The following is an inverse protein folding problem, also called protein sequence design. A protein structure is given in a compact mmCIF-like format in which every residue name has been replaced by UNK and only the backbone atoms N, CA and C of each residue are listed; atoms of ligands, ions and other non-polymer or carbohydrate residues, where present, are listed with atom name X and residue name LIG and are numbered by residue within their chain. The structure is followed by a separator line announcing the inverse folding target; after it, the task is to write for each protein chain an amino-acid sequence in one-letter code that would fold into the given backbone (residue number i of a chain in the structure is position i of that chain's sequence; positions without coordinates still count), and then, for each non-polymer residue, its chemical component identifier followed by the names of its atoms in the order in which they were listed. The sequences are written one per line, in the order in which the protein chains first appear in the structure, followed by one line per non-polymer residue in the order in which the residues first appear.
data_IF_427629550082
#
_entry.id   IF_427629550082
#
_cell.length_a   1.000
_cell.length_b   1.000
_cell.length_c   1.000
_cell.angle_alpha   90.00
_cell.angle_beta   90.00
_cell.angle_gamma   90.00
#
_symmetry.space_group_name_H-M   'P 1'
#
loop_
_entity.id
_entity.type
_entity.pdbx_description
1 polymer ?
#
# COMPACT_ATOMS: atom_id res chain seq x y z
N UNK A 1 -23.60 15.54 -7.62
CA UNK A 1 -23.48 14.43 -6.94
C UNK A 1 -23.64 14.97 -5.77
N UNK A 2 -24.37 14.54 -4.80
CA UNK A 2 -23.74 14.65 -3.13
C UNK A 2 -22.37 14.08 -2.69
N UNK A 3 -22.10 15.49 -2.39
CA UNK A 3 -20.01 14.66 -1.49
C UNK A 3 -20.32 14.16 -0.40
N UNK A 4 -19.70 13.56 -0.38
CA UNK A 4 -20.10 12.51 0.94
C UNK A 4 -19.38 13.16 1.86
N UNK A 5 -19.81 13.99 3.16
CA UNK A 5 -18.99 14.91 4.45
C UNK A 5 -18.17 14.08 4.98
N UNK A 6 -17.24 14.29 5.21
CA UNK A 6 -16.52 14.11 6.44
C UNK A 6 -16.90 14.26 7.82
N UNK A 7 -17.60 12.83 8.03
CA UNK A 7 -18.02 12.88 9.35
C UNK A 7 -16.97 12.42 10.63
N UNK A 8 -16.16 11.59 10.51
CA UNK A 8 -15.51 11.52 11.23
C UNK A 8 -14.00 11.87 11.11
N UNK A 9 -12.89 11.87 11.91
CA UNK A 9 -11.63 11.91 12.39
C UNK A 9 -10.47 10.91 13.11
N UNK A 10 -11.66 9.42 12.57
CA UNK A 10 -11.26 8.25 12.20
C UNK A 10 -10.75 7.57 11.19
N UNK A 11 -8.83 7.65 11.17
CA UNK A 11 -8.79 7.23 10.00
C UNK A 11 -9.05 5.81 9.14
N UNK A 12 -9.53 4.83 9.94
CA UNK A 12 -10.64 3.99 9.32
C UNK A 12 -11.38 4.12 8.56
N UNK A 13 -12.86 5.33 9.40
CA UNK A 13 -13.66 5.40 8.16
C UNK A 13 -13.31 6.38 6.81
N UNK A 14 -13.05 5.17 5.82
CA UNK A 14 -12.55 5.67 4.81
C UNK A 14 -14.45 5.52 3.40
N UNK A 15 -15.04 5.67 4.10
CA UNK A 15 -16.06 5.88 3.52
C UNK A 15 -16.92 7.06 2.95
N UNK A 16 -16.34 7.91 3.38
CA UNK A 16 -16.78 9.52 2.21
C UNK A 16 -15.52 9.44 1.09
N UNK A 17 -14.21 9.02 1.17
CA UNK A 17 -13.20 8.81 0.12
C UNK A 17 -13.80 8.02 -1.51
N UNK A 18 -14.72 7.27 -1.37
CA UNK A 18 -15.06 6.67 -2.83
C UNK A 18 -16.25 6.58 -3.03
N UNK A 19 -16.96 5.79 -4.19
CA UNK A 19 -18.03 6.12 -4.40
C UNK A 19 -18.18 4.19 -4.06
N UNK A 20 -17.67 3.77 -4.71
CA UNK A 20 -17.48 1.99 -4.58
C UNK A 20 -17.22 1.72 -3.50
N UNK A 21 -16.68 -0.05 -3.86
CA UNK A 21 -16.41 -0.65 -2.78
C UNK A 21 -15.03 -0.45 -2.33
N UNK A 22 -14.82 0.27 -3.02
CA UNK A 22 -13.03 0.58 -2.89
C UNK A 22 -12.54 2.01 -3.82
N UNK A 23 -11.83 2.50 -3.48
CA UNK A 23 -11.21 3.58 -4.00
C UNK A 23 -10.76 3.47 -5.53
N UNK A 24 -10.85 4.67 -6.41
CA UNK A 24 -10.21 4.59 -7.95
C UNK A 24 -8.93 5.24 -7.52
N UNK A 25 -7.90 5.32 -8.62
CA UNK A 25 -6.93 6.23 -8.35
C UNK A 25 -7.48 7.47 -8.69
N UNK A 26 -8.54 7.76 -9.84
CA UNK A 26 -9.12 9.17 -10.01
C UNK A 26 -9.92 9.67 -8.96
N UNK A 27 -10.47 8.72 -8.24
CA UNK A 27 -11.32 9.70 -6.71
C UNK A 27 -9.60 9.99 -5.85
N UNK A 28 -8.68 9.01 -5.72
CA UNK A 28 -7.66 9.37 -5.01
C UNK A 28 -7.01 10.66 -4.97
N UNK A 29 -6.52 10.47 -6.68
CA UNK A 29 -6.27 12.46 -7.20
C UNK A 29 -7.17 13.47 -6.72
N UNK A 30 -8.13 13.19 -6.94
CA UNK A 30 -9.55 14.31 -6.90
C UNK A 30 -9.66 14.52 -5.29
N UNK A 31 -9.78 13.69 -4.22
CA UNK A 31 -9.02 14.11 -3.11
C UNK A 31 -7.71 14.81 -2.07
N UNK A 32 -6.54 14.65 -3.45
CA UNK A 32 -5.37 15.34 -3.23
C UNK A 32 -5.50 16.46 -3.61
N UNK A 33 -5.89 16.53 -4.90
CA UNK A 33 -6.33 17.93 -5.64
C UNK A 33 -7.03 18.88 -4.57
N UNK A 34 -8.05 18.59 -4.21
CA UNK A 34 -8.89 18.63 -3.52
C UNK A 34 -8.28 19.64 -1.94
N UNK A 35 -7.19 18.47 -0.97
CA UNK A 35 -6.27 18.82 -0.19
C UNK A 35 -5.51 19.59 -0.03
N UNK A 36 -4.52 19.87 -1.50
CA UNK A 36 -3.62 21.01 -1.98
C UNK A 36 -4.35 22.26 -1.66
N UNK A 37 -5.56 21.98 -2.60
CA UNK A 37 -6.56 23.55 -2.37
C UNK A 37 -6.52 23.95 -1.34
N UNK A 38 -7.11 23.11 0.19
CA UNK A 38 -7.04 23.87 1.14
C UNK A 38 -5.77 23.73 2.20
N UNK A 39 -4.87 23.34 2.13
CA UNK A 39 -3.56 23.88 2.27
C UNK A 39 -3.09 24.98 2.11
N UNK A 40 -3.36 25.25 0.86
CA UNK A 40 -3.00 26.93 -0.27
C UNK A 40 -4.47 27.49 0.42
N UNK A 41 -5.16 27.38 0.80
CA UNK A 41 -6.47 28.44 1.79
C UNK A 41 -6.06 28.52 3.08
N UNK A 42 -5.30 27.61 4.01
CA UNK A 42 -4.82 28.22 5.08
C UNK A 42 -3.91 28.72 5.27
N UNK A 43 -2.58 28.13 4.26
CA UNK A 43 -1.62 29.31 4.25
C UNK A 43 -1.53 31.09 4.24
N UNK A 44 -3.13 30.72 2.96
CA UNK A 44 -3.33 32.04 2.78
C UNK A 44 -4.35 32.79 4.23
N UNK A 45 -4.70 31.99 4.35
CA UNK A 45 -5.56 32.75 6.06
C UNK A 45 -4.48 33.04 7.20
N UNK A 46 -3.62 32.26 6.99
CA UNK A 46 -2.76 32.50 8.10
C UNK A 46 -1.44 33.72 7.21
N UNK A 47 -1.32 34.53 6.68
CA UNK A 47 -0.86 35.21 6.16
C UNK A 47 -1.51 36.90 7.15
N UNK A 48 -2.87 36.71 7.90
CA UNK A 48 -3.10 37.29 8.81
C UNK A 48 -4.06 37.16 9.42
N UNK A 49 -3.06 36.33 10.89
CA UNK A 49 -3.65 35.57 11.75
C UNK A 49 -4.48 36.45 13.21
N UNK A 50 -5.74 36.18 13.27
CA UNK A 50 -6.07 36.82 14.40
C UNK A 50 -5.33 37.10 15.61
N UNK A 51 -4.29 36.14 16.10
CA UNK A 51 -3.30 36.29 16.92
C UNK A 51 -1.96 37.34 16.22
N UNK A 52 -1.15 37.96 16.73
CA UNK A 52 -0.08 38.47 15.75
C UNK A 52 1.17 37.48 16.28
N UNK A 53 1.09 36.45 15.80
CA UNK A 53 2.33 35.80 15.37
C UNK A 53 3.04 35.21 14.33
N UNK A 54 4.39 35.49 14.43
CA UNK A 54 5.35 35.29 12.92
C UNK A 54 5.28 33.83 12.81
N UNK A 55 4.54 33.79 11.77
CA UNK A 55 4.19 32.36 10.53
C UNK A 55 4.86 32.14 8.87
N UNK A 56 6.00 32.60 9.17
CA UNK A 56 6.01 32.61 7.46
C UNK A 56 7.08 31.12 7.17
N UNK A 57 7.22 30.40 8.11
CA UNK A 57 7.98 29.17 8.09
C UNK A 57 6.83 28.33 7.80
N UNK A 58 5.84 28.15 8.61
CA UNK A 58 4.47 27.41 8.69
C UNK A 58 3.76 27.51 7.51
N UNK A 59 3.76 28.71 7.01
CA UNK A 59 3.16 28.90 6.08
C UNK A 59 3.76 28.88 4.21
N UNK A 60 4.91 28.71 4.74
CA UNK A 60 5.80 27.94 3.31
C UNK A 60 5.72 26.10 3.54
N UNK A 61 6.34 26.29 4.69
CA UNK A 61 5.76 24.46 4.98
C UNK A 61 4.17 24.05 4.16
N UNK A 62 3.07 24.30 4.37
CA UNK A 62 1.98 24.44 3.78
C UNK A 62 2.03 24.38 2.66
N UNK A 63 2.81 25.29 2.10
CA UNK A 63 3.11 25.66 0.16
C UNK A 63 3.64 24.41 -0.24
N UNK A 64 4.50 24.09 0.65
CA UNK A 64 5.73 22.65 -0.10
C UNK A 64 4.81 21.56 0.16
N UNK A 65 4.10 21.24 0.87
CA UNK A 65 2.95 20.24 1.26
C UNK A 65 1.94 20.53 0.30
N UNK A 66 1.54 20.99 -0.15
CA UNK A 66 0.64 21.47 -1.62
C UNK A 66 1.25 20.95 -2.75
N UNK A 67 2.39 21.54 -3.20
CA UNK A 67 3.54 20.96 -4.17
C UNK A 67 3.64 19.55 -4.24
N UNK A 68 3.67 19.23 -2.76
CA UNK A 68 4.04 17.69 -3.06
C UNK A 68 3.01 16.91 -3.45
N UNK A 69 1.59 17.10 -2.52
CA UNK A 69 0.14 16.93 -2.87
C UNK A 69 -0.39 16.70 -4.31
N UNK A 70 0.40 18.15 -5.17
CA UNK A 70 0.18 18.07 -6.79
C UNK A 70 0.82 17.12 -7.29
N UNK A 71 2.29 16.64 -7.14
CA UNK A 71 2.79 16.00 -7.84
C UNK A 71 2.72 14.26 -7.83
N UNK A 72 1.66 13.83 -6.42
CA UNK A 72 0.99 12.61 -6.47
C UNK A 72 -0.44 12.57 -7.15
N UNK A 73 -0.45 13.40 -6.86
CA UNK A 73 -2.44 13.55 -7.80
C UNK A 73 -1.74 13.58 -9.12
N UNK A 74 -0.97 14.19 -9.65
CA UNK A 74 -0.46 14.22 -11.29
C UNK A 74 0.05 12.58 -11.48
N UNK A 75 0.33 12.31 -10.40
CA UNK A 75 0.93 10.54 -10.53
C UNK A 75 0.11 9.73 -10.43
N UNK A 76 -1.28 9.67 -10.01
CA UNK A 76 -2.51 9.29 -9.60
C UNK A 76 -3.43 9.33 -10.97
N UNK A 77 -3.35 10.42 -11.46
CA UNK A 77 -4.22 10.67 -12.94
C UNK A 77 -3.35 9.82 -13.90
N UNK A 78 -1.90 9.87 -14.31
CA UNK A 78 -1.39 9.37 -14.87
C UNK A 78 -1.26 7.49 -14.76
N UNK A 79 -1.14 7.08 -13.54
CA UNK A 79 -1.83 5.71 -13.32
C UNK A 79 -3.02 5.04 -13.76
N UNK A 80 -4.13 5.91 -13.49
CA UNK A 80 -5.54 5.80 -13.82
C UNK A 80 -5.45 5.78 -15.64
N UNK A 81 -4.99 6.04 -15.96
CA UNK A 81 -4.53 6.51 -17.50
C UNK A 81 -4.14 5.19 -17.92
N UNK A 82 -3.09 4.58 -16.96
CA UNK A 82 -2.40 3.53 -17.11
C UNK A 82 -3.44 2.26 -17.33
N UNK A 83 -4.07 2.11 -15.94
CA UNK A 83 -4.99 1.26 -15.61
C UNK A 83 -6.23 1.35 -16.65
N UNK A 84 -7.08 1.74 -16.62
CA UNK A 84 -7.69 2.04 -17.93
C UNK A 84 -7.61 1.82 -19.36
N UNK A 85 -6.21 1.29 -19.63
CA UNK A 85 -5.33 1.05 -20.76
C UNK A 85 -5.24 2.15 -21.99
N UNK A 86 -5.50 3.39 -21.46
CA UNK A 86 -4.96 4.55 -22.50
C UNK A 86 -3.64 4.67 -22.99
N UNK A 87 -3.01 4.35 -21.58
CA UNK A 87 -1.68 4.38 -22.38
C UNK A 87 -0.77 2.95 -21.63
N UNK A 88 -0.16 2.68 -23.44
CA UNK A 88 0.43 1.40 -23.52
C UNK A 88 1.84 1.45 -22.22
N UNK A 89 1.93 -0.23 -21.64
CA UNK A 89 3.01 -0.40 -21.49
C UNK A 89 4.09 -1.20 -21.62
N UNK A 90 5.16 -1.74 -21.24
CA UNK A 90 5.98 -2.65 -21.77
C UNK A 90 5.23 -4.02 -21.75
N UNK A 91 5.85 -5.07 -22.30
CA UNK A 91 5.00 -6.49 -21.86
C UNK A 91 6.37 -7.28 -20.86
N UNK A 92 7.24 -6.83 -20.86
CA UNK A 92 8.31 -7.36 -19.47
C UNK A 92 9.26 -6.06 -19.01
N UNK A 93 9.95 -6.38 -18.12
CA UNK A 93 10.69 -5.68 -17.23
C UNK A 93 12.08 -5.39 -18.04
N UNK A 94 12.93 -4.64 -17.38
CA UNK A 94 14.05 -4.27 -18.54
C UNK A 94 15.31 -5.64 -18.70
N UNK A 95 15.01 -6.25 -17.45
CA UNK A 95 15.67 -7.45 -17.80
C UNK A 95 15.00 -8.99 -18.25
N UNK A 96 14.42 -8.48 -19.15
CA UNK A 96 13.35 -9.63 -19.56
C UNK A 96 12.10 -10.23 -19.09
N UNK A 97 12.20 -10.12 -17.73
CA UNK A 97 10.69 -10.63 -17.16
C UNK A 97 9.82 -9.99 -17.80
N UNK A 98 8.69 -11.29 -17.80
CA UNK A 98 7.13 -10.92 -17.63
C UNK A 98 6.66 -10.63 -16.39
N UNK A 99 5.47 -9.78 -16.18
CA UNK A 99 4.70 -9.29 -14.87
C UNK A 99 2.87 -9.70 -15.40
N UNK A 100 2.45 -9.39 -14.24
CA UNK A 100 0.79 -9.87 -14.57
C UNK A 100 0.46 -11.26 -14.84
N UNK A 101 -0.54 -11.27 -15.56
CA UNK A 101 -0.66 -12.76 -16.31
C UNK A 101 0.40 -13.60 -16.91
N UNK A 102 1.49 -13.11 -17.66
CA UNK A 102 2.13 -13.43 -18.50
C UNK A 102 4.04 -14.06 -17.18
N UNK A 103 3.37 -13.56 -15.66
CA UNK A 103 4.29 -14.21 -14.97
C UNK A 103 4.05 -15.12 -14.14
N UNK A 104 2.51 -16.00 -14.58
CA UNK A 104 2.27 -17.41 -14.01
C UNK A 104 2.74 -17.72 -14.27
N UNK A 105 3.24 -19.16 -13.17
CA UNK A 105 4.35 -20.00 -12.86
C UNK A 105 5.91 -19.77 -13.44
N UNK A 106 6.23 -18.37 -13.43
CA UNK A 106 7.66 -18.14 -13.03
C UNK A 106 8.37 -18.67 -11.94
N UNK A 107 8.94 -19.34 -11.28
CA UNK A 107 9.55 -19.68 -9.92
C UNK A 107 10.74 -18.10 -9.94
N UNK A 108 9.88 -17.13 -9.82
CA UNK A 108 10.84 -15.75 -9.38
C UNK A 108 11.43 -15.69 -7.82
N UNK A 109 12.41 -15.93 -7.25
CA UNK A 109 13.17 -15.80 -6.34
C UNK A 109 12.71 -14.02 -5.62
N UNK A 110 12.81 -13.25 -6.20
CA UNK A 110 13.32 -11.85 -6.15
C UNK A 110 11.94 -11.24 -5.91
N UNK A 111 11.17 -11.65 -6.70
CA UNK A 111 9.61 -10.54 -6.74
C UNK A 111 8.46 -11.43 -6.25
N UNK A 112 8.23 -12.05 -4.89
CA UNK A 112 7.22 -13.23 -4.00
C UNK A 112 5.65 -13.06 -4.67
N UNK A 113 5.29 -13.48 -5.64
CA UNK A 113 4.06 -14.52 -5.98
C UNK A 113 3.94 -15.05 -7.59
N UNK A 114 3.14 -15.70 -7.58
CA UNK A 114 2.97 -16.36 -9.19
C UNK A 114 2.26 -15.39 -10.01
N UNK A 115 2.04 -14.34 -10.20
CA UNK A 115 1.95 -13.28 -10.59
C UNK A 115 2.29 -11.95 -10.11
N UNK A 116 3.47 -11.19 -10.86
CA UNK A 116 3.75 -10.12 -10.33
C UNK A 116 2.59 -8.76 -10.89
N UNK A 117 2.28 -8.16 -9.47
CA UNK A 117 0.88 -7.02 -9.43
C UNK A 117 2.58 -6.18 -9.70
N UNK A 118 2.61 -4.83 -10.38
CA UNK A 118 3.69 -3.88 -10.48
C UNK A 118 3.60 -2.62 -9.37
N UNK A 119 4.69 -2.68 -8.43
CA UNK A 119 4.61 -1.27 -8.19
C UNK A 119 4.23 -0.12 -8.67
N UNK A 120 3.63 0.97 -8.20
CA UNK A 120 3.64 1.91 -8.91
C UNK A 120 4.82 2.78 -9.89
N UNK A 121 6.10 2.74 -8.90
CA UNK A 121 7.23 2.73 -9.94
C UNK A 121 7.34 2.04 -10.58
N UNK A 122 7.31 0.35 -10.98
CA UNK A 122 7.67 -0.05 -11.68
C UNK A 122 6.21 0.08 -13.49
N UNK A 123 5.05 0.61 -12.55
CA UNK A 123 4.15 0.72 -13.88
C UNK A 123 4.58 1.75 -14.56
N UNK A 124 4.83 3.13 -14.26
CA UNK A 124 5.28 4.46 -14.51
C UNK A 124 6.50 3.85 -15.60
N UNK A 125 7.44 3.31 -15.10
CA UNK A 125 9.02 2.77 -15.48
C UNK A 125 8.14 2.00 -16.92
N UNK A 126 7.24 0.85 -17.24
CA UNK A 126 7.09 0.38 -18.12
C UNK A 126 6.36 1.41 -19.05
N UNK A 127 5.65 2.16 -18.67
CA UNK A 127 4.53 2.99 -19.41
C UNK A 127 5.84 4.27 -20.41
N UNK A 128 6.86 5.15 -19.65
CA UNK A 128 7.80 5.51 -20.10
C UNK A 128 8.78 4.63 -21.32
N UNK A 129 8.96 3.11 -20.79
CA UNK A 129 9.77 2.42 -21.81
C UNK A 129 9.13 2.39 -22.98
N UNK A 130 7.33 2.11 -22.98
CA UNK A 130 6.62 1.99 -24.17
C UNK A 130 6.62 3.40 -24.98
N UNK A 131 6.75 4.09 -24.19
CA UNK A 131 5.92 5.41 -25.03
C UNK A 131 7.71 5.84 -25.70
N UNK A 132 8.53 5.51 -24.90
CA UNK A 132 9.99 5.41 -25.77
C UNK A 132 9.99 4.53 -27.32
N UNK A 133 9.79 3.48 -27.09
CA UNK A 133 9.70 2.36 -27.92
C UNK A 133 8.98 2.78 -29.54
N UNK A 134 7.80 3.78 -29.19
CA UNK A 134 6.68 4.34 -30.25
C UNK A 134 7.44 5.47 -30.63
N UNK A 135 8.20 6.00 -30.23
CA UNK A 135 8.58 7.06 -30.90
C UNK A 135 10.01 6.77 -31.88
N UNK A 136 10.57 5.79 -31.89
CA UNK A 136 11.77 5.09 -32.33
C UNK A 136 11.79 4.67 -33.67
N UNK A 137 10.00 4.58 -34.33
CA UNK A 137 9.53 3.99 -36.06
C UNK A 137 9.78 4.86 -36.59
N UNK A 138 10.28 6.39 -36.25
CA UNK A 138 11.12 7.76 -37.41
C UNK A 138 12.04 7.85 -37.13
N UNK A 139 12.80 7.29 -36.22
CA UNK A 139 14.47 7.96 -36.67
C UNK A 139 15.25 6.81 -35.15
N UNK A 140 15.97 5.79 -35.70
CA UNK A 140 16.25 4.87 -35.01
C UNK A 140 17.08 5.63 -33.90
N UNK A 141 16.81 5.73 -32.39
CA UNK A 141 17.75 5.38 -31.07
C UNK A 141 17.71 4.31 -30.53
N UNK A 142 18.07 2.91 -30.81
CA UNK A 142 18.23 2.01 -30.06
C UNK A 142 18.72 1.99 -28.45
N UNK A 143 17.74 1.79 -27.62
CA UNK A 143 18.49 2.13 -26.52
C UNK A 143 19.36 0.69 -26.33
N UNK A 144 20.35 1.11 -25.52
CA UNK A 144 21.47 0.02 -25.14
C UNK A 144 20.90 -1.41 -25.28
N UNK A 145 20.73 -2.30 -25.67
CA UNK A 145 20.33 -3.88 -25.60
C UNK A 145 19.30 -3.75 -26.04
N UNK A 146 19.19 -4.66 -26.92
CA UNK A 146 17.92 -5.10 -27.93
C UNK A 146 16.99 -5.48 -27.40
N UNK A 147 16.18 -4.81 -27.04
CA UNK A 147 14.75 -4.84 -25.92
C UNK A 147 13.55 -5.15 -27.09
N UNK A 148 13.16 -6.21 -27.61
CA UNK A 148 12.36 -6.81 -28.51
C UNK A 148 10.89 -7.10 -28.15
N UNK A 149 10.82 -6.12 -26.68
CA UNK A 149 9.47 -6.31 -25.74
C UNK A 149 8.36 -5.50 -26.29
N UNK A 150 7.47 -6.22 -27.24
CA UNK A 150 5.93 -5.71 -27.43
C UNK A 150 5.71 -4.90 -26.28
N UNK A 151 4.34 -4.02 -26.86
CA UNK A 151 4.00 -3.27 -25.76
C UNK A 151 2.53 -4.05 -25.58
N UNK A 152 1.68 -3.59 -24.60
CA UNK A 152 0.41 -4.21 -24.01
C UNK A 152 -0.27 -2.90 -22.82
N UNK A 153 -1.60 -3.32 -22.55
CA UNK A 153 -2.65 -2.68 -21.48
C UNK A 153 -2.48 -3.06 -20.60
N UNK A 154 -2.96 -2.66 -19.77
CA UNK A 154 -2.94 -2.53 -18.09
C UNK A 154 -3.93 -3.79 -18.16
N UNK A 155 -5.60 -3.50 -18.73
CA UNK A 155 -6.20 -4.42 -18.49
C UNK A 155 -5.90 -5.70 -19.27
N UNK A 156 -5.27 -5.39 -20.76
CA UNK A 156 -4.52 -6.88 -21.43
C UNK A 156 -3.40 -7.78 -20.28
N UNK A 157 -2.39 -7.26 -19.71
CA UNK A 157 -1.69 -8.11 -18.98
C UNK A 157 -1.73 -8.50 -17.52
N UNK A 158 -3.28 -7.92 -16.88
CA UNK A 158 -3.64 -8.60 -15.98
C UNK A 158 -5.39 -9.10 -16.06
N UNK A 159 -5.38 -9.61 -17.38
CA UNK A 159 -6.42 -10.42 -17.86
C UNK A 159 -6.62 -12.25 -16.99
N UNK A 160 -7.57 -12.34 -16.42
CA UNK A 160 -7.63 -13.40 -15.30
C UNK A 160 -6.98 -12.83 -14.16
N UNK A 161 -6.54 -12.27 -13.70
CA UNK A 161 -5.67 -11.53 -12.28
C UNK A 161 -7.07 -11.40 -11.47
N UNK A 162 -7.41 -12.32 -10.51
CA UNK A 162 -8.44 -11.76 -9.10
C UNK A 162 -7.63 -10.61 -8.46
N UNK A 163 -7.97 -9.35 -8.87
CA UNK A 163 -7.61 -8.40 -8.05
C UNK A 163 -8.40 -8.28 -6.62
N UNK A 164 -9.60 -8.92 -6.92
CA UNK A 164 -10.14 -8.82 -5.76
C UNK A 164 -10.04 -9.10 -3.88
N UNK A 165 -9.12 -10.31 -4.31
CA UNK A 165 -8.74 -10.86 -3.27
C UNK A 165 -7.16 -10.38 -2.81
N UNK A 166 -6.87 -9.55 -3.55
CA UNK A 166 -5.24 -8.62 -3.56
C UNK A 166 -5.19 -7.57 -2.39
N UNK A 167 -4.03 -7.82 -2.00
CA UNK A 167 -4.02 -7.04 -0.35
C UNK A 167 -2.99 -6.33 -0.56
N UNK A 168 -3.06 -4.70 -0.44
CA UNK A 168 -1.52 -4.20 -0.23
C UNK A 168 -0.80 -4.20 0.41
N UNK A 169 0.83 -4.06 0.67
CA UNK A 169 1.94 -4.65 1.33
C UNK A 169 1.67 -3.55 2.91
N UNK A 170 1.12 -2.38 2.84
CA UNK A 170 0.77 -1.50 3.78
C UNK A 170 -0.50 -2.33 4.66
N UNK A 171 -1.67 -3.04 4.01
CA UNK A 171 -2.33 -3.54 4.75
C UNK A 171 -2.29 -4.90 5.58
N UNK A 172 -1.38 -5.34 4.88
CA UNK A 172 -0.90 -6.63 5.05
C UNK A 172 0.18 -6.41 6.67
N UNK A 173 0.81 -5.11 6.67
CA UNK A 173 1.82 -4.73 7.63
C UNK A 173 0.98 -4.71 8.95
N UNK A 174 -0.33 -3.28 8.53
CA UNK A 174 -1.04 -2.92 9.52
C UNK A 174 -1.94 -4.31 10.14
N UNK A 175 -2.47 -5.19 9.28
CA UNK A 175 -2.89 -6.51 10.16
C UNK A 175 -1.91 -6.92 10.86
N UNK A 176 -1.06 -7.50 10.52
CA UNK A 176 0.31 -8.00 11.48
C UNK A 176 0.48 -7.28 12.44
N UNK A 177 0.26 -6.02 12.45
CA UNK A 177 0.62 -5.04 13.96
C UNK A 177 -0.58 -5.40 14.66
N UNK A 178 -1.79 -5.21 14.10
CA UNK A 178 -3.05 -5.67 14.72
C UNK A 178 -3.12 -6.75 15.73
N UNK A 179 -3.01 -7.89 14.78
CA UNK A 179 -2.19 -9.15 15.40
C UNK A 179 -1.39 -9.53 16.54
N UNK A 180 -0.02 -8.79 16.42
CA UNK A 180 0.92 -8.78 17.24
C UNK A 180 0.45 -8.12 18.70
N UNK A 181 -0.29 -7.02 18.38
CA UNK A 181 -0.99 -6.20 19.39
C UNK A 181 -2.08 -7.63 20.33
N UNK A 182 -2.89 -7.59 19.50
CA UNK A 182 -4.02 -8.94 19.93
C UNK A 182 -3.43 -9.73 20.84
N UNK A 183 -2.23 -10.82 20.38
CA UNK A 183 -1.44 -11.72 20.88
C UNK A 183 -0.52 -11.65 22.17
N UNK A 184 0.07 -10.16 22.05
CA UNK A 184 0.33 -9.02 23.71
C UNK A 184 -0.84 -9.23 24.53
N UNK A 185 -1.80 -8.75 24.27
CA UNK A 185 -2.61 -8.93 25.52
C UNK A 185 -3.39 -10.08 25.53
N UNK A 186 -3.68 -11.34 24.58
CA UNK A 186 -3.69 -12.59 25.25
C UNK A 186 -3.09 -13.70 25.70
N UNK A 187 -1.46 -13.04 25.28
CA UNK A 187 -0.46 -13.80 26.49
C UNK A 187 -0.82 -13.38 27.91
N UNK A 188 -1.31 -12.14 27.98
CA UNK A 188 -1.46 -12.12 29.70
C UNK A 188 -2.10 -12.47 30.03
N UNK A 189 -3.25 -13.26 29.01
CA UNK A 189 -4.92 -13.98 29.90
C UNK A 189 -4.45 -15.33 30.26
N UNK A 190 -3.38 -16.04 29.60
CA UNK A 190 -3.44 -16.98 29.96
C UNK A 190 -2.41 -17.72 30.73
N UNK A 191 -2.95 -18.31 31.66
CA UNK A 191 -1.57 -18.78 33.05
C UNK A 191 -0.44 -19.61 32.42
N UNK A 192 0.42 -19.00 32.34
CA UNK A 192 2.07 -19.68 32.37
C UNK A 192 2.53 -21.28 32.69
N UNK A 193 2.00 -22.23 32.46
CA UNK A 193 2.29 -23.63 32.75
C UNK A 193 3.98 -23.60 33.23
N UNK A 194 4.58 -23.02 32.78
CA UNK A 194 6.28 -23.22 33.31
C UNK A 194 6.58 -22.20 34.38
N UNK A 195 6.00 -21.44 34.61
CA UNK A 195 6.50 -20.25 35.36
C UNK A 195 5.15 -19.91 36.56
N UNK A 196 4.12 -20.27 36.30
CA UNK A 196 2.67 -19.94 36.90
C UNK A 196 1.90 -18.57 37.22
N UNK A 197 2.73 -17.91 36.15
CA UNK A 197 2.23 -16.65 35.96
C UNK A 197 1.31 -16.63 35.68
N UNK A 198 0.12 -16.07 36.28
CA UNK A 198 -1.30 -15.87 36.44
C UNK A 198 -1.88 -14.89 35.25
N UNK A 199 -2.98 -14.74 35.29
CA UNK A 199 -3.51 -13.33 34.17
C UNK A 199 -3.23 -12.51 34.68
N UNK A 200 -2.96 -11.27 33.33
CA UNK A 200 -1.94 -10.14 33.91
C UNK A 200 -0.91 -10.10 33.71
N UNK A 201 0.07 -11.30 34.63
CA UNK A 201 1.37 -11.41 34.65
C UNK A 201 2.35 -11.79 33.82
N UNK A 202 3.52 -10.96 33.76
CA UNK A 202 4.63 -11.27 32.87
C UNK A 202 5.50 -12.64 33.44
N UNK A 203 5.87 -13.04 32.43
CA UNK A 203 6.39 -14.55 32.51
C UNK A 203 7.65 -14.21 33.57
N UNK A 204 8.14 -15.09 34.70
CA UNK A 204 9.84 -14.84 35.31
C UNK A 204 10.06 -15.56 34.72
N UNK A 205 11.83 -15.54 35.18
CA UNK A 205 13.16 -15.98 34.84
C UNK A 205 13.21 -17.33 36.17
N UNK A 206 13.77 -18.54 36.16
CA UNK A 206 14.31 -19.27 37.25
C UNK A 206 14.64 -18.48 38.55
N UNK A 207 14.79 -17.02 38.57
CA UNK A 207 15.44 -15.90 39.51
C UNK A 207 14.40 -15.11 40.38
N UNK A 208 13.29 -15.10 39.77
CA UNK A 208 12.21 -14.10 39.79
C UNK A 208 12.13 -13.33 39.31
N UNK A 209 13.07 -12.99 38.27
CA UNK A 209 12.90 -11.38 37.53
C UNK A 209 12.02 -11.50 36.32
N UNK A 210 10.95 -10.79 36.05
CA UNK A 210 10.31 -10.33 35.07
C UNK A 210 11.11 -10.63 33.35
N UNK A 211 10.84 -11.48 33.13
CA UNK A 211 11.24 -11.91 31.89
C UNK A 211 10.59 -10.85 30.85
N UNK A 212 11.96 -10.01 29.71
CA UNK A 212 11.69 -9.45 28.44
C UNK A 212 10.38 -10.56 27.26
N UNK A 213 11.03 -11.77 27.15
CA UNK A 213 10.50 -12.86 26.87
C UNK A 213 8.91 -13.88 27.66
N UNK A 214 8.30 -14.18 27.10
CA UNK A 214 7.54 -15.25 27.40
C UNK A 214 7.80 -16.20 26.86
N UNK A 215 7.42 -17.55 27.86
CA UNK A 215 7.70 -19.20 27.56
C UNK A 215 7.05 -19.25 26.30
N UNK A 216 7.73 -19.82 25.45
CA UNK A 216 7.26 -20.44 23.91
C UNK A 216 5.77 -20.59 23.95
N UNK A 217 5.68 -21.60 24.72
CA UNK A 217 4.00 -22.72 25.26
C UNK A 217 3.09 -21.76 25.24
N UNK A 218 3.34 -20.53 26.08
CA UNK A 218 2.51 -20.02 26.34
C UNK A 218 2.13 -18.62 25.05
N UNK A 219 3.21 -18.45 24.71
CA UNK A 219 3.22 -17.15 22.91
C UNK A 219 2.64 -18.42 22.28
N UNK A 220 2.49 -19.27 21.74
CA UNK A 220 1.80 -20.10 20.42
C UNK A 220 0.17 -20.34 21.06
N UNK A 221 0.20 -20.63 22.48
CA UNK A 221 -1.39 -20.61 22.67
C UNK A 221 -1.94 -19.72 22.59
N UNK A 222 -1.19 -18.11 23.05
CA UNK A 222 -1.81 -17.13 22.53
C UNK A 222 -2.17 -16.49 21.24
N UNK A 223 -1.42 -16.84 20.19
CA UNK A 223 -0.98 -17.12 18.55
C UNK A 223 -2.29 -17.92 17.97
N UNK A 224 -2.05 -18.96 18.86
CA UNK A 224 -3.43 -20.28 18.43
C UNK A 224 -4.64 -19.65 18.60
N UNK A 225 -5.02 -18.74 19.97
CA UNK A 225 -6.18 -17.85 19.81
C UNK A 225 -6.70 -16.72 19.50
N UNK A 226 -5.74 -15.95 19.04
CA UNK A 226 -5.79 -15.24 18.20
C UNK A 226 -6.24 -15.33 16.93
N UNK A 227 -5.18 -16.71 16.21
CA UNK A 227 -5.52 -17.10 15.04
C UNK A 227 -7.03 -16.99 14.92
N UNK A 228 -7.54 -18.00 15.50
CA UNK A 228 -8.73 -18.73 15.78
C UNK A 228 -9.48 -17.40 15.82
N UNK A 229 -9.83 -16.44 16.63
CA UNK A 229 -10.34 -15.69 16.56
C UNK A 229 -10.87 -14.49 15.87
N UNK A 230 -9.79 -14.27 14.69
CA UNK A 230 -9.32 -13.34 13.84
C UNK A 230 -9.62 -14.20 12.19
N UNK A 231 -9.48 -15.61 12.45
CA UNK A 231 -9.73 -16.15 11.18
C UNK A 231 -8.50 -16.35 10.24
N UNK A 232 -7.37 -16.20 10.94
CA UNK A 232 -6.24 -15.97 10.30
C UNK A 232 -5.73 -17.51 9.91
N UNK A 233 -5.93 -17.61 8.59
CA UNK A 233 -5.11 -18.72 8.01
C UNK A 233 -3.97 -18.41 7.27
N UNK A 234 -2.89 -17.87 7.71
CA UNK A 234 -1.52 -18.32 7.44
C UNK A 234 -1.17 -16.79 6.59
N UNK A 235 -0.13 -16.58 6.71
CA UNK A 235 0.55 -15.49 5.87
C UNK A 235 0.55 -15.13 4.48
N UNK A 236 -0.75 -15.53 3.99
CA UNK A 236 -0.92 -15.58 2.53
C UNK A 236 -2.52 -15.42 2.38
N UNK A 237 -2.93 -14.20 1.39
CA UNK A 237 -3.58 -13.89 0.61
C UNK A 237 -2.64 -13.84 -1.02
N UNK A 238 -2.07 -14.30 -1.35
CA UNK A 238 -1.60 -14.44 -2.31
C UNK A 238 -2.70 -15.95 -2.68
N UNK A 239 -3.76 -16.34 -3.12
CA UNK A 239 -4.41 -17.33 -3.08
C UNK A 239 -5.12 -16.73 -4.74
N UNK A 240 -4.00 -16.30 -5.68
CA UNK A 240 -4.58 -16.63 -6.87
C UNK A 240 -4.97 -17.67 -7.32
N UNK A 241 -6.63 -18.33 -7.24
CA UNK A 241 -7.51 -19.65 -8.03
C UNK A 241 -8.53 -19.29 -7.74
N UNK A 242 -9.26 -18.76 -8.74
CA UNK A 242 -10.54 -19.42 -9.57
C UNK A 242 -10.60 -18.87 -10.84
#
# INVERSE_FOLDING_TARGET
MPAHAQTSADESDTAHLREGASITLEEAALHLSAAKVLLLQVARALETPATAVELADEIDALRRQATDLSGRSETFMRLAAIVDGDVKVSATFPNGDPWGTAARGSDREDFGGPAVIPTTRQLLWLADVAAQAGCDQEGVRLLPGGYEGGSTTYPQAMAGINHRMWESRAAQIRRRRERDAAVAVEVLRITCERCTAGDGEHCRTNTGRISEKVHKSRQSAAEANVDARLGYLGDTPLAVDA
#
